data_IF_323551981947
#
_entry.id   IF_323551981947
#
_cell.length_a   1.000
_cell.length_b   1.000
_cell.length_c   1.000
_cell.angle_alpha   90.00
_cell.angle_beta   90.00
_cell.angle_gamma   90.00
#
_symmetry.space_group_name_H-M   'P 1'
#
loop_
_entity.id
_entity.type
_entity.pdbx_description
1 polymer ?
#
# COMPACT_ATOMS: atom_id res chain seq x y z
N UNK A 1 -16.67 -53.76 -38.25
CA UNK A 1 -16.01 -53.38 -39.03
C UNK A 1 -15.69 -51.68 -39.51
N UNK A 2 -14.30 -51.11 -39.25
CA UNK A 2 -13.82 -49.91 -39.85
C UNK A 2 -13.58 -49.12 -39.21
N UNK A 3 -11.92 -49.52 -38.37
CA UNK A 3 -10.86 -48.51 -37.78
C UNK A 3 -10.76 -47.62 -38.09
N UNK A 4 -10.98 -46.36 -37.45
CA UNK A 4 -10.51 -45.21 -37.92
C UNK A 4 -9.26 -44.60 -36.74
N UNK A 5 -7.96 -44.55 -37.35
CA UNK A 5 -7.03 -44.25 -37.10
C UNK A 5 -7.11 -42.55 -36.24
N UNK A 6 -6.79 -42.64 -35.49
CA UNK A 6 -6.50 -41.11 -34.90
C UNK A 6 -4.81 -40.81 -34.87
N UNK A 7 -4.54 -40.06 -35.69
CA UNK A 7 -3.00 -39.29 -35.33
C UNK A 7 -2.61 -37.96 -34.95
N UNK A 8 -2.54 -38.57 -33.62
CA UNK A 8 -1.96 -36.94 -32.61
C UNK A 8 -0.58 -36.51 -33.64
N UNK A 9 -0.79 -35.36 -33.61
CA UNK A 9 0.43 -34.67 -33.91
C UNK A 9 1.18 -33.82 -33.09
N UNK A 10 2.22 -34.14 -32.61
CA UNK A 10 3.02 -33.61 -31.77
C UNK A 10 3.84 -32.43 -31.97
N UNK A 11 3.06 -31.04 -32.00
CA UNK A 11 3.97 -29.82 -31.93
C UNK A 11 5.21 -30.02 -30.82
N UNK A 12 6.34 -30.05 -31.89
CA UNK A 12 8.07 -29.72 -31.06
C UNK A 12 8.11 -28.10 -30.92
N UNK A 13 8.95 -27.88 -29.52
CA UNK A 13 9.41 -25.94 -29.76
C UNK A 13 10.54 -26.67 -30.00
N UNK A 14 11.07 -25.48 -30.50
CA UNK A 14 12.57 -24.95 -30.76
C UNK A 14 12.72 -24.71 -29.91
N UNK A 15 14.40 -25.49 -29.89
CA UNK A 15 15.23 -24.88 -28.66
C UNK A 15 15.81 -23.84 -29.30
N UNK A 16 16.24 -22.93 -28.44
CA UNK A 16 17.39 -21.60 -28.06
C UNK A 16 18.87 -22.00 -28.52
N UNK A 17 19.26 -22.36 -29.29
CA UNK A 17 20.56 -22.38 -29.21
C UNK A 17 21.54 -22.99 -30.60
N UNK A 18 21.90 -22.08 -31.22
CA UNK A 18 22.74 -21.81 -32.11
C UNK A 18 22.40 -20.89 -33.88
N UNK A 19 23.72 -19.84 -33.29
CA UNK A 19 24.06 -19.56 -34.93
C UNK A 19 25.21 -18.34 -34.85
N UNK A 20 26.42 -19.11 -34.02
CA UNK A 20 27.87 -18.15 -34.71
C UNK A 20 28.46 -18.31 -35.82
N UNK A 21 28.14 -17.96 -36.86
CA UNK A 21 29.64 -17.44 -37.42
C UNK A 21 29.21 -17.19 -38.67
N UNK A 22 30.11 -15.92 -39.20
CA UNK A 22 30.07 -15.27 -40.22
C UNK A 22 30.88 -14.37 -40.09
N UNK A 23 32.16 -13.60 -40.31
CA UNK A 23 33.47 -12.89 -40.24
C UNK A 23 33.12 -12.49 -41.69
N UNK A 24 32.98 -11.27 -42.44
CA UNK A 24 33.89 -10.59 -43.29
C UNK A 24 33.64 -9.04 -43.56
N UNK A 25 35.39 -8.66 -43.17
CA UNK A 25 35.36 -7.37 -43.21
C UNK A 25 35.12 -6.41 -44.52
N UNK A 26 34.67 -5.26 -44.56
CA UNK A 26 35.67 -4.52 -45.45
C UNK A 26 34.80 -3.35 -44.53
N UNK A 27 36.15 -2.61 -44.96
CA UNK A 27 36.92 -1.11 -44.86
C UNK A 27 36.34 -0.16 -45.67
N UNK A 28 35.49 0.72 -44.95
CA UNK A 28 35.26 2.08 -45.90
C UNK A 28 34.48 2.92 -45.07
N UNK A 29 34.32 4.44 -44.46
CA UNK A 29 33.39 5.05 -44.36
C UNK A 29 34.03 5.50 -42.81
N UNK A 30 34.21 6.71 -42.51
CA UNK A 30 33.71 7.71 -41.85
C UNK A 30 31.90 8.33 -41.80
N UNK A 31 31.56 7.82 -41.09
CA UNK A 31 30.70 8.63 -40.41
C UNK A 31 30.26 8.99 -39.01
N UNK A 32 30.78 10.14 -38.64
CA UNK A 32 30.39 10.79 -37.43
C UNK A 32 28.51 10.80 -37.41
N UNK A 33 27.92 9.91 -36.95
CA UNK A 33 26.86 9.32 -36.48
C UNK A 33 26.55 9.90 -35.16
N UNK A 34 26.31 11.06 -34.48
CA UNK A 34 26.31 11.35 -33.43
C UNK A 34 25.45 10.75 -32.79
N UNK A 35 25.46 9.66 -32.17
CA UNK A 35 24.73 8.83 -31.33
C UNK A 35 24.14 9.60 -30.31
N UNK A 36 23.22 10.82 -29.84
CA UNK A 36 22.78 11.19 -29.29
C UNK A 36 22.82 10.25 -28.16
N UNK A 37 23.16 10.03 -27.04
CA UNK A 37 22.86 9.03 -25.81
C UNK A 37 21.51 9.89 -24.78
N UNK A 38 21.12 8.97 -25.45
CA UNK A 38 19.85 9.61 -24.67
C UNK A 38 20.05 9.74 -22.91
N UNK A 39 20.50 10.32 -22.59
CA UNK A 39 20.81 10.77 -21.35
C UNK A 39 18.99 11.18 -20.83
N UNK A 40 18.35 9.62 -20.32
CA UNK A 40 17.72 10.09 -19.63
C UNK A 40 17.61 11.25 -18.56
N UNK A 41 17.05 12.30 -18.81
CA UNK A 41 16.85 12.80 -17.43
C UNK A 41 16.09 11.85 -16.26
N UNK A 42 16.75 11.41 -15.51
CA UNK A 42 15.88 10.82 -13.87
C UNK A 42 15.37 12.00 -13.87
N UNK A 43 14.34 12.92 -14.26
CA UNK A 43 13.65 13.64 -13.49
C UNK A 43 12.84 13.04 -12.09
N UNK A 44 13.50 13.13 -11.26
CA UNK A 44 13.09 12.73 -9.94
C UNK A 44 11.73 13.46 -9.89
N UNK A 45 10.56 12.71 -10.26
CA UNK A 45 9.57 12.64 -10.35
C UNK A 45 9.00 13.10 -9.07
N UNK A 46 9.38 14.29 -8.27
CA UNK A 46 8.89 14.21 -6.92
C UNK A 46 7.72 14.95 -7.17
N UNK A 47 6.77 14.20 -6.95
CA UNK A 47 5.54 14.61 -7.00
C UNK A 47 5.70 15.26 -5.46
N UNK A 48 5.35 16.83 -5.85
CA UNK A 48 5.25 17.71 -4.42
C UNK A 48 3.71 17.91 -4.14
N UNK A 49 3.44 16.94 -3.54
CA UNK A 49 2.57 16.86 -3.23
C UNK A 49 2.14 16.41 -1.54
N UNK A 50 1.65 17.25 -0.35
CA UNK A 50 1.72 17.01 0.89
C UNK A 50 1.19 15.96 1.28
N UNK A 51 2.63 15.34 2.10
CA UNK A 51 2.70 14.66 3.13
C UNK A 51 2.48 14.22 4.48
N UNK A 52 2.31 13.38 5.44
CA UNK A 52 1.78 13.22 6.72
C UNK A 52 3.29 12.40 6.87
N UNK A 53 4.04 12.43 8.00
CA UNK A 53 5.17 11.65 8.53
C UNK A 53 4.53 12.37 10.23
N UNK A 54 4.34 10.63 10.66
CA UNK A 54 4.11 10.54 12.39
C UNK A 54 4.81 9.52 13.01
N UNK A 55 5.27 9.69 14.33
CA UNK A 55 5.97 8.83 15.16
C UNK A 55 5.12 8.64 16.64
N UNK A 56 4.16 8.23 16.73
CA UNK A 56 3.73 7.92 17.47
C UNK A 56 3.95 6.57 18.24
N UNK A 57 4.35 6.56 20.07
CA UNK A 57 5.13 5.53 20.85
C UNK A 57 3.97 4.93 21.46
N UNK A 58 4.01 3.56 21.09
CA UNK A 58 3.02 2.72 22.18
C UNK A 58 3.58 1.80 23.06
N UNK A 59 3.30 1.86 24.63
CA UNK A 59 3.99 0.76 25.42
C UNK A 59 3.22 -0.62 25.18
N UNK A 60 3.07 -1.13 23.97
CA UNK A 60 2.83 -2.38 23.83
C UNK A 60 3.77 -3.01 22.65
N UNK A 61 3.54 -4.59 22.59
CA UNK A 61 4.50 -5.22 21.48
C UNK A 61 3.77 -4.55 20.23
N UNK A 62 4.77 -5.24 19.42
CA UNK A 62 4.47 -4.79 17.64
C UNK A 62 3.07 -5.89 17.31
N UNK A 63 2.85 -7.35 17.97
CA UNK A 63 2.16 -7.82 17.42
C UNK A 63 0.74 -6.97 18.52
N UNK A 64 0.53 -6.49 19.66
CA UNK A 64 -0.59 -6.06 20.01
C UNK A 64 -1.11 -4.66 19.13
N UNK A 65 0.34 -3.71 18.47
CA UNK A 65 -0.34 -3.07 17.45
C UNK A 65 -0.90 -3.37 16.58
N UNK A 66 -0.17 -4.24 15.63
CA UNK A 66 -0.77 -4.55 14.38
C UNK A 66 -2.01 -5.56 14.42
N UNK A 67 -2.15 -6.58 15.58
CA UNK A 67 -3.44 -6.76 15.51
C UNK A 67 -4.70 -5.79 16.26
N UNK A 68 -4.35 -4.64 16.64
CA UNK A 68 -5.10 -3.54 17.32
C UNK A 68 -5.66 -2.76 15.84
N UNK A 69 -4.65 -2.73 14.52
CA UNK A 69 -4.61 -2.18 13.72
C UNK A 69 -5.33 -3.22 12.47
N UNK A 70 -5.49 -4.39 11.86
CA UNK A 70 -5.65 -5.61 11.09
C UNK A 70 -7.47 -6.38 11.56
N UNK A 71 -7.23 -6.53 12.88
CA UNK A 71 -8.20 -7.34 13.63
C UNK A 71 -9.62 -6.25 13.71
N UNK A 72 -10.62 -7.10 13.04
CA UNK A 72 -12.12 -6.34 12.88
C UNK A 72 -12.22 -5.75 14.32
N UNK A 73 -12.59 -6.24 15.54
CA UNK A 73 -12.74 -6.23 16.42
C UNK A 73 -11.78 -5.57 17.33
N UNK A 74 -10.67 -5.48 17.46
CA UNK A 74 -9.90 -4.64 17.98
C UNK A 74 -10.06 -3.19 17.33
N UNK A 75 -10.07 -3.20 16.37
CA UNK A 75 -10.10 -2.22 15.48
C UNK A 75 -11.43 -1.32 16.10
N UNK A 76 -12.47 -2.09 16.59
CA UNK A 76 -13.97 -1.45 16.70
C UNK A 76 -13.81 -0.96 17.79
N UNK A 77 -13.26 -1.61 19.03
CA UNK A 77 -12.75 -0.99 20.49
C UNK A 77 -12.02 0.19 20.46
N UNK A 78 -10.87 0.04 19.52
CA UNK A 78 -9.72 1.27 19.42
C UNK A 78 -11.17 2.64 18.99
N UNK A 79 -12.18 2.73 17.86
CA UNK A 79 -12.93 3.55 17.39
C UNK A 79 -13.95 3.70 17.89
N UNK A 80 -14.26 3.10 19.54
CA UNK A 80 -15.07 4.17 20.33
C UNK A 80 -14.01 4.62 21.54
N UNK A 81 -13.07 5.39 21.97
CA UNK A 81 -12.71 5.84 22.08
C UNK A 81 -11.99 7.18 21.16
N UNK A 82 -12.68 7.19 19.98
CA UNK A 82 -12.04 7.95 19.16
C UNK A 82 -12.73 9.61 19.27
N UNK A 83 -12.24 10.33 19.08
CA UNK A 83 -12.70 11.83 18.97
C UNK A 83 -13.53 11.95 18.05
N UNK A 84 -14.06 11.22 17.17
CA UNK A 84 -15.22 11.22 16.28
C UNK A 84 -16.16 10.57 17.08
N UNK A 85 -16.51 9.01 17.87
CA UNK A 85 -16.96 8.77 18.47
C UNK A 85 -17.78 9.26 19.62
N UNK A 86 -16.79 9.69 20.40
CA UNK A 86 -17.18 10.47 21.45
C UNK A 86 -17.82 12.12 21.24
N UNK A 87 -17.16 12.84 19.80
CA UNK A 87 -18.21 14.19 19.41
C UNK A 87 -20.01 13.43 19.03
N UNK A 88 -20.01 12.07 19.42
CA UNK A 88 -21.64 11.91 18.81
C UNK A 88 -21.24 11.75 17.26
N UNK A 89 -20.56 11.37 16.23
CA UNK A 89 -20.59 11.18 15.09
C UNK A 89 -21.81 10.01 14.88
N UNK A 90 -22.62 9.84 14.33
CA UNK A 90 -23.95 8.98 14.14
C UNK A 90 -22.47 7.54 13.87
N UNK A 91 -23.19 6.67 14.39
CA UNK A 91 -22.86 5.20 13.76
C UNK A 91 -23.33 5.33 12.32
N UNK A 92 -22.40 4.55 11.23
CA UNK A 92 -22.52 4.79 10.13
C UNK A 92 -23.21 3.86 9.71
N UNK A 93 -23.90 3.53 9.15
CA UNK A 93 -24.86 2.52 8.35
C UNK A 93 -24.11 1.15 8.33
N UNK A 94 -22.71 1.32 7.96
CA UNK A 94 -21.81 0.19 7.29
C UNK A 94 -20.87 -0.43 8.62
N UNK A 95 -21.19 -1.21 9.69
CA UNK A 95 -19.77 -1.59 10.44
C UNK A 95 -18.29 -1.62 10.13
N UNK A 96 -17.88 -1.65 11.37
CA UNK A 96 -16.52 -1.84 10.80
C UNK A 96 -16.39 -3.61 10.43
N UNK A 97 -15.42 -2.90 8.88
CA UNK A 97 -14.86 -4.47 8.66
C UNK A 97 -13.32 -4.12 7.93
N UNK A 98 -12.73 -4.89 8.60
CA UNK A 98 -11.51 -5.33 8.26
C UNK A 98 -10.79 -6.53 7.67
N UNK A 99 -10.55 -6.97 6.22
CA UNK A 99 -10.42 -8.10 5.64
C UNK A 99 -8.62 -8.50 6.10
N UNK A 100 -8.46 -9.50 6.59
CA UNK A 100 -6.75 -9.70 7.30
C UNK A 100 -6.21 -10.37 6.19
N UNK A 101 -5.87 -10.05 4.99
CA UNK A 101 -4.94 -10.17 3.99
C UNK A 101 -4.89 -9.15 2.89
N UNK A 102 -3.74 -9.23 1.93
CA UNK A 102 -3.36 -8.71 1.03
C UNK A 102 -4.35 -9.02 -0.32
N UNK A 103 -4.38 -7.34 -0.07
CA UNK A 103 -5.79 -7.08 -1.35
C UNK A 103 -7.58 -7.04 -0.56
N UNK A 104 -7.11 -7.26 0.74
CA UNK A 104 -8.37 -7.20 1.43
C UNK A 104 -9.15 -5.55 1.64
N UNK A 105 -10.48 -5.62 1.27
CA UNK A 105 -11.02 -4.47 1.93
C UNK A 105 -10.86 -4.25 3.01
N UNK A 106 -11.14 -2.87 3.24
CA UNK A 106 -11.81 -2.18 4.98
C UNK A 106 -12.74 -1.01 5.17
N UNK A 107 -13.45 -1.36 5.79
CA UNK A 107 -14.51 -0.04 6.33
C UNK A 107 -14.16 0.35 8.02
N UNK A 108 -14.25 1.50 7.90
CA UNK A 108 -14.09 2.04 9.32
C UNK A 108 -14.95 3.59 9.40
N UNK A 109 -15.04 3.58 10.42
CA UNK A 109 -15.67 4.73 11.00
C UNK A 109 -17.50 4.70 10.32
N UNK A 110 -17.81 3.51 10.78
CA UNK A 110 -18.97 3.71 9.70
C UNK A 110 -19.32 4.21 8.10
N UNK A 111 -17.67 3.03 7.91
CA UNK A 111 -17.65 3.43 6.15
C UNK A 111 -17.49 4.94 5.52
N UNK A 112 -17.13 5.87 6.34
CA UNK A 112 -16.36 6.96 6.45
C UNK A 112 -14.97 6.95 6.10
N UNK A 113 -14.35 5.81 6.13
CA UNK A 113 -13.03 5.12 5.43
C UNK A 113 -12.96 4.25 4.92
N UNK A 114 -13.23 3.99 3.92
CA UNK A 114 -12.84 2.76 3.07
C UNK A 114 -11.63 2.35 2.23
N UNK A 115 -10.91 1.21 2.08
CA UNK A 115 -9.80 1.55 1.20
C UNK A 115 -9.56 -0.02 1.17
N UNK A 116 -8.08 -0.74 0.95
CA UNK A 116 -7.60 -1.64 0.67
C UNK A 116 -6.61 -1.80 1.16
N UNK A 117 -6.15 -3.56 2.17
CA UNK A 117 -4.94 -3.61 2.00
C UNK A 117 -3.65 -3.91 0.89
N UNK A 118 -2.94 -3.08 0.49
CA UNK A 118 -1.93 -3.57 -0.36
C UNK A 118 -0.95 -4.10 0.11
N UNK A 119 -0.03 -4.01 0.91
CA UNK A 119 0.14 -5.35 2.00
C UNK A 119 0.20 -5.43 3.42
N UNK A 120 0.56 -6.97 3.86
CA UNK A 120 0.07 -6.85 4.96
C UNK A 120 1.61 -7.41 5.43
N UNK A 121 2.28 -7.36 6.61
CA UNK A 121 3.52 -8.20 6.85
C UNK A 121 3.60 -7.72 8.51
N UNK A 122 2.85 -9.46 8.88
CA UNK A 122 2.79 -9.47 10.09
C UNK A 122 3.67 -9.10 11.67
N UNK A 123 3.12 -8.28 11.91
CA UNK A 123 4.14 -7.25 13.05
C UNK A 123 4.62 -6.24 13.05
N UNK A 124 5.21 -6.01 11.76
CA UNK A 124 6.01 -5.13 11.13
C UNK A 124 5.94 -4.12 10.38
N UNK A 125 4.91 -4.32 9.23
CA UNK A 125 4.26 -3.31 7.85
C UNK A 125 2.77 -3.74 7.61
N UNK A 126 2.05 -2.14 7.62
CA UNK A 126 0.82 -2.28 6.77
C UNK A 126 0.81 -1.55 6.04
N UNK A 127 0.63 -1.19 4.43
CA UNK A 127 0.11 -0.73 3.57
C UNK A 127 -1.11 -0.35 2.86
N UNK A 128 -1.71 0.70 2.78
CA UNK A 128 -2.99 0.66 2.15
C UNK A 128 -3.27 1.77 1.35
N UNK A 129 -4.22 1.30 0.74
CA UNK A 129 -4.50 2.53 -0.29
C UNK A 129 -5.90 3.01 0.28
N UNK A 130 -5.86 3.99 0.84
CA UNK A 130 -6.94 4.50 1.91
C UNK A 130 -7.20 5.63 1.32
N UNK A 131 -9.02 5.69 1.56
CA UNK A 131 -9.56 7.05 1.29
C UNK A 131 -10.83 7.78 2.08
N UNK A 132 -10.96 8.91 2.40
CA UNK A 132 -12.21 9.23 2.85
C UNK A 132 -13.44 8.73 1.42
N UNK A 133 -14.68 8.13 2.12
CA UNK A 133 -15.45 8.10 1.13
C UNK A 133 -15.97 9.21 0.35
N UNK A 134 -16.30 10.17 0.84
CA UNK A 134 -16.73 11.52 0.17
C UNK A 134 -15.75 12.08 -1.13
N UNK A 135 -14.42 11.64 -1.01
CA UNK A 135 -13.44 12.07 -2.18
C UNK A 135 -13.75 11.36 -3.17
N UNK A 136 -13.71 12.27 -4.49
CA UNK A 136 -14.31 11.86 -6.01
C UNK A 136 -13.88 10.39 -6.51
N UNK A 137 -14.95 9.52 -6.73
CA UNK A 137 -14.61 8.29 -7.40
C UNK A 137 -13.19 7.66 -7.70
N UNK A 138 -12.23 6.92 -7.49
CA UNK A 138 -10.96 6.45 -8.05
C UNK A 138 -9.82 7.40 -7.37
N UNK A 139 -10.49 8.08 -6.32
CA UNK A 139 -9.13 8.89 -5.95
C UNK A 139 -8.56 7.84 -4.33
N UNK A 140 -7.57 7.51 -4.02
CA UNK A 140 -6.71 7.34 -3.42
C UNK A 140 -5.48 7.96 -2.65
N UNK A 141 -5.68 7.72 -1.45
CA UNK A 141 -4.20 8.04 -1.16
C UNK A 141 -3.30 6.70 -0.42
N UNK A 142 -1.91 6.47 -0.27
CA UNK A 142 -1.29 5.49 0.63
C UNK A 142 -0.91 6.27 1.85
N UNK A 143 -1.44 4.97 2.98
CA UNK A 143 -0.71 5.20 4.25
C UNK A 143 -0.11 3.71 4.55
N UNK A 144 1.00 4.32 5.26
CA UNK A 144 1.92 3.12 5.19
C UNK A 144 2.50 3.43 7.07
N UNK A 145 2.66 2.18 7.79
CA UNK A 145 2.57 1.90 8.88
C UNK A 145 3.83 0.74 9.00
N UNK A 146 4.98 1.53 10.00
CA UNK A 146 6.09 0.50 9.95
C UNK A 146 6.69 0.36 12.02
N UNK A 147 5.99 -0.73 11.97
CA UNK A 147 5.85 -1.24 13.39
C UNK A 147 7.61 -1.39 13.48
N UNK A 148 8.26 -1.07 14.31
CA UNK A 148 9.59 -0.72 15.10
C UNK A 148 9.47 -1.22 16.50
N UNK A 149 10.31 -2.57 16.77
CA UNK A 149 10.31 -2.03 18.27
C UNK A 149 11.50 -0.92 19.17
N UNK A 150 11.13 -0.61 20.15
CA UNK A 150 11.57 0.32 20.78
C UNK A 150 11.79 0.33 22.11
N UNK A 151 12.37 -0.52 22.95
CA UNK A 151 12.36 -1.06 24.16
C UNK A 151 11.89 -1.89 24.82
N UNK A 152 10.45 -1.90 25.90
CA UNK A 152 9.50 -2.80 25.73
C UNK A 152 8.36 -2.86 24.53
N UNK A 153 8.37 -1.79 24.19
CA UNK A 153 7.10 -1.16 23.25
C UNK A 153 7.27 -1.10 21.91
N UNK A 154 6.58 -0.64 20.99
CA UNK A 154 7.16 0.14 19.58
C UNK A 154 6.56 1.29 19.36
N UNK A 155 7.64 1.64 18.63
CA UNK A 155 7.42 2.68 17.74
C UNK A 155 6.81 2.83 16.35
N UNK A 156 5.71 3.32 15.74
CA UNK A 156 5.35 3.39 14.88
C UNK A 156 5.18 4.26 13.86
N UNK A 157 6.15 4.18 12.80
CA UNK A 157 6.60 5.25 11.64
C UNK A 157 5.11 5.01 10.63
N UNK A 158 5.02 6.37 10.59
CA UNK A 158 3.56 6.58 9.84
C UNK A 158 3.52 7.62 9.06
N UNK A 159 3.54 7.54 7.42
CA UNK A 159 3.64 8.26 6.56
C UNK A 159 2.47 7.98 5.41
N UNK A 160 1.74 9.04 5.07
CA UNK A 160 0.78 9.06 3.96
C UNK A 160 0.98 10.43 3.54
N UNK A 161 0.62 9.61 1.69
CA UNK A 161 0.95 10.21 0.43
C UNK A 161 -0.33 10.27 0.03
N UNK A 162 0.04 11.01 -1.34
CA UNK A 162 -1.32 11.15 -2.09
C UNK A 162 -2.99 11.52 -2.52
N UNK A 163 -2.53 12.30 -1.02
CA UNK A 163 -4.18 12.41 -0.85
C UNK A 163 -4.48 13.72 -1.52
N UNK A 164 -5.98 14.76 -1.80
CA UNK A 164 -6.56 15.13 -2.26
C UNK A 164 -5.47 16.76 -1.71
N UNK A 165 -4.96 17.72 -2.58
CA UNK A 165 -4.26 18.78 -2.56
C UNK A 165 -4.88 19.93 -1.32
N UNK A 166 -4.12 20.67 -0.05
CA UNK A 166 -5.07 21.06 0.99
C UNK A 166 -5.64 20.54 2.27
N UNK A 167 -5.41 19.12 2.12
CA UNK A 167 -6.00 17.98 3.24
C UNK A 167 -5.42 17.86 4.37
N UNK A 168 -3.57 17.80 3.71
CA UNK A 168 -3.02 16.98 4.61
C UNK A 168 -3.09 17.95 5.85
N UNK A 169 -2.95 19.19 6.79
CA UNK A 169 -3.31 19.67 8.23
C UNK A 169 -4.53 19.08 9.05
N UNK A 170 -5.69 18.67 7.98
CA UNK A 170 -6.75 18.28 8.59
C UNK A 170 -6.55 16.61 8.88
N UNK A 171 -6.01 16.09 7.86
CA UNK A 171 -5.95 14.29 8.43
C UNK A 171 -4.56 14.25 9.43
N UNK A 172 -3.57 14.89 9.38
CA UNK A 172 -2.75 14.86 10.40
C UNK A 172 -3.19 14.82 11.63
N UNK A 173 -4.32 16.01 12.16
CA UNK A 173 -5.23 16.14 12.88
C UNK A 173 -5.76 14.23 12.88
N UNK A 174 -6.53 14.18 12.28
CA UNK A 174 -7.37 13.51 12.39
C UNK A 174 -6.79 11.94 12.40
N UNK A 175 -6.02 11.89 11.75
CA UNK A 175 -4.95 10.73 12.39
C UNK A 175 -4.35 10.68 14.18
N UNK A 176 -4.01 11.74 14.78
CA UNK A 176 -3.90 11.99 15.74
C UNK A 176 -5.05 11.40 17.08
N UNK A 177 -6.52 12.30 16.25
CA UNK A 177 -7.03 12.39 17.34
C UNK A 177 -8.30 10.69 17.19
N UNK A 178 -7.88 10.18 15.74
CA UNK A 178 -9.03 9.14 15.85
C UNK A 178 -7.99 7.78 16.06
N UNK A 179 -6.73 7.74 15.59
CA UNK A 179 -6.05 6.19 15.89
C UNK A 179 -4.99 6.56 17.22
N UNK A 180 -4.63 7.72 16.88
CA UNK A 180 -3.21 7.43 17.44
C UNK A 180 -3.31 7.36 19.08
N UNK A 181 -4.17 8.42 19.79
CA UNK A 181 -4.54 8.54 21.32
C UNK A 181 -5.60 7.38 21.42
N UNK A 182 -6.63 7.21 20.52
CA UNK A 182 -7.17 5.80 20.49
C UNK A 182 -6.60 4.58 20.79
N UNK A 183 -5.72 4.19 20.13
CA UNK A 183 -4.88 3.40 20.39
C UNK A 183 -3.56 3.37 21.46
N UNK A 184 -3.48 4.17 22.00
CA UNK A 184 -2.66 4.71 23.13
C UNK A 184 -3.35 4.31 24.43
N UNK A 185 -4.98 4.58 24.33
CA UNK A 185 -5.93 4.01 25.79
C UNK A 185 -5.80 2.83 25.61
N UNK A 186 -5.81 2.10 24.21
CA UNK A 186 -6.93 1.06 24.20
C UNK A 186 -5.55 -0.28 25.02
N UNK A 187 -4.47 0.24 24.79
CA UNK A 187 -2.85 -0.67 24.67
C UNK A 187 -2.42 -0.24 25.91
N UNK A 188 -3.01 0.26 26.70
CA UNK A 188 -2.30 0.98 27.66
C UNK A 188 -2.20 -0.13 28.56
#
# INVERSE_FOLDING_TARGET
>A
MSESTNRSAKLSTPTRRQLLAGVTMSLGGLALSSTKAWAGNEEEVACPGESIHQEPIFKASRKRVYDALTDTKQFNNVTQLSAAMQSGMPPGAAPTQISPEAGGAFALFGGHIVGRHIELVPNERIVQAWRVATWDPGVYSIAKFALVEQGSGTKLVFDHGGFPKGQGEHLAAGWKANYWEPLEKFLA
#
